data_IF_210853433736
#
_entry.id   IF_210853433736
#
_cell.length_a   1.000
_cell.length_b   1.000
_cell.length_c   1.000
_cell.angle_alpha   90.00
_cell.angle_beta   90.00
_cell.angle_gamma   90.00
#
_symmetry.space_group_name_H-M   'P 1'
#
loop_
_entity.id
_entity.type
_entity.pdbx_description
1 polymer ?
#
# COMPACT_ATOMS: atom_id res chain seq x y z
N UNK A 1 -18.48 13.13 -14.26
CA UNK A 1 -18.69 11.22 -14.85
C UNK A 1 -16.91 11.25 -15.04
N UNK A 2 -16.31 12.19 -15.88
CA UNK A 2 -15.28 11.69 -17.08
C UNK A 2 -14.12 12.43 -15.57
N UNK A 3 -14.22 12.68 -14.56
CA UNK A 3 -13.16 13.09 -13.73
C UNK A 3 -13.33 12.01 -12.64
N UNK A 4 -14.73 11.26 -11.87
CA UNK A 4 -14.44 10.47 -11.46
C UNK A 4 -13.43 8.89 -11.59
N UNK A 5 -13.96 8.80 -13.53
CA UNK A 5 -13.11 7.66 -13.74
C UNK A 5 -11.58 8.19 -14.42
N UNK A 6 -11.21 9.28 -14.68
CA UNK A 6 -9.82 9.42 -14.48
C UNK A 6 -9.39 9.20 -12.88
N UNK A 7 -9.88 9.56 -11.96
CA UNK A 7 -9.49 9.58 -10.22
C UNK A 7 -9.23 8.38 -10.34
N UNK A 8 -10.03 7.09 -10.48
CA UNK A 8 -9.73 5.52 -10.45
C UNK A 8 -8.25 5.41 -11.38
N UNK A 9 -8.60 5.79 -12.40
CA UNK A 9 -7.13 5.44 -13.14
C UNK A 9 -5.54 6.13 -12.92
N UNK A 10 -6.18 7.52 -11.82
CA UNK A 10 -4.66 8.12 -11.27
C UNK A 10 -4.49 7.30 -9.94
N UNK A 11 -5.35 6.61 -9.36
CA UNK A 11 -4.84 5.77 -8.31
C UNK A 11 -4.01 4.50 -8.97
N UNK A 12 -4.53 3.77 -9.78
CA UNK A 12 -4.10 2.36 -9.87
C UNK A 12 -2.94 3.03 -10.78
N UNK A 13 -2.67 4.18 -11.93
CA UNK A 13 -1.56 4.67 -12.33
C UNK A 13 -0.37 4.94 -11.38
N UNK A 14 -0.21 5.06 -10.36
CA UNK A 14 0.53 6.00 -9.18
C UNK A 14 0.93 4.78 -8.30
N UNK A 15 -0.26 3.93 -7.72
CA UNK A 15 0.07 3.22 -6.60
C UNK A 15 0.18 1.82 -7.05
N UNK A 16 0.50 1.55 -8.55
CA UNK A 16 0.38 -0.36 -9.01
C UNK A 16 1.16 -0.35 -10.12
N UNK A 17 1.35 -1.19 -10.53
CA UNK A 17 1.90 -1.73 -11.94
C UNK A 17 1.03 -2.31 -12.95
N UNK A 18 -0.09 -1.87 -12.44
CA UNK A 18 -1.29 -2.70 -13.27
C UNK A 18 -1.43 -1.97 -14.32
N UNK A 19 -1.29 -2.32 -15.90
CA UNK A 19 -1.24 -1.55 -17.37
C UNK A 19 -3.03 -0.08 -16.61
N UNK A 20 -2.52 0.65 -16.93
CA UNK A 20 -3.69 1.51 -16.90
C UNK A 20 -3.62 2.65 -18.58
N UNK A 21 -4.75 2.79 -19.26
CA UNK A 21 -4.57 4.00 -20.49
C UNK A 21 -4.13 5.21 -19.11
N UNK A 22 -3.43 6.12 -20.42
CA UNK A 22 -2.95 7.47 -19.93
C UNK A 22 -3.51 8.76 -19.37
N UNK A 23 -3.21 8.91 -18.35
CA UNK A 23 -4.00 9.94 -17.19
C UNK A 23 -3.09 11.16 -17.53
N UNK A 24 -3.96 12.36 -17.69
CA UNK A 24 -3.98 13.33 -17.07
C UNK A 24 -3.54 14.06 -16.18
N UNK A 25 -2.08 13.97 -15.45
CA UNK A 25 -2.11 14.67 -14.45
C UNK A 25 -2.14 16.09 -13.61
N UNK A 26 -3.74 16.23 -13.49
CA UNK A 26 -4.05 17.48 -13.29
C UNK A 26 -5.04 17.79 -12.15
N UNK A 27 -5.12 18.84 -11.12
CA UNK A 27 -5.53 18.81 -10.22
C UNK A 27 -7.47 18.47 -10.29
N UNK A 28 -7.89 18.43 -11.71
CA UNK A 28 -9.47 17.84 -11.26
C UNK A 28 -9.34 16.34 -11.45
N UNK A 29 -8.29 15.56 -12.42
CA UNK A 29 -8.14 14.35 -12.11
C UNK A 29 -7.49 13.56 -11.15
N UNK A 30 -6.70 14.46 -10.25
CA UNK A 30 -5.84 13.77 -8.64
C UNK A 30 -7.17 13.92 -7.59
N UNK A 31 -8.40 14.77 -7.66
CA UNK A 31 -9.40 15.57 -6.99
C UNK A 31 -9.81 14.22 -6.14
N UNK A 32 -10.34 12.94 -6.65
CA UNK A 32 -10.71 12.07 -5.63
C UNK A 32 -10.13 10.81 -5.95
N UNK A 33 -8.80 10.97 -6.22
CA UNK A 33 -7.75 9.77 -6.21
C UNK A 33 -7.19 9.05 -4.92
N UNK A 34 -7.64 9.57 -4.01
CA UNK A 34 -7.13 8.96 -3.01
C UNK A 34 -8.57 8.26 -2.18
N UNK A 35 -9.58 8.40 -3.24
CA UNK A 35 -11.05 7.65 -2.22
C UNK A 35 -10.86 6.76 -3.56
N UNK A 36 -9.83 6.17 -4.45
CA UNK A 36 -9.89 5.20 -5.57
C UNK A 36 -8.80 3.83 -4.81
N UNK A 37 -7.75 4.67 -3.86
CA UNK A 37 -5.95 4.08 -3.65
C UNK A 37 -6.66 2.78 -2.95
N UNK A 38 -7.81 2.79 -2.10
CA UNK A 38 -7.93 1.33 -1.24
C UNK A 38 -8.51 0.44 -2.34
N UNK A 39 -8.89 0.53 -3.42
CA UNK A 39 -9.26 -0.24 -4.75
C UNK A 39 -8.02 -1.37 -5.08
N UNK A 40 -7.06 -0.66 -5.01
CA UNK A 40 -5.69 -1.30 -5.43
C UNK A 40 -5.12 -2.10 -4.67
N UNK A 41 -5.56 -1.91 -2.97
CA UNK A 41 -5.25 -2.87 -2.04
C UNK A 41 -6.74 -3.75 -2.64
N UNK A 42 -7.68 -3.70 -2.63
CA UNK A 42 -8.79 -4.66 -3.18
C UNK A 42 -7.91 -5.49 -4.35
N UNK A 43 -7.29 -5.26 -5.57
CA UNK A 43 -6.74 -5.87 -6.31
C UNK A 43 -5.81 -6.78 -5.78
N UNK A 44 -4.82 -6.35 -4.93
CA UNK A 44 -3.81 -6.95 -3.99
C UNK A 44 -4.54 -8.30 -3.30
N UNK A 45 -5.52 -7.97 -2.72
CA UNK A 45 -6.07 -8.68 -1.50
C UNK A 45 -6.94 -10.09 -2.54
N UNK A 46 -7.49 -9.69 -3.92
CA UNK A 46 -8.16 -10.96 -4.77
C UNK A 46 -7.27 -11.36 -5.70
N UNK A 47 -6.21 -11.10 -5.50
CA UNK A 47 -5.23 -11.66 -6.65
C UNK A 47 -4.38 -12.83 -5.64
N UNK A 48 -4.33 -12.05 -4.00
CA UNK A 48 -3.58 -13.07 -3.16
C UNK A 48 -4.39 -13.84 -2.82
N UNK A 49 -5.85 -13.75 -2.32
CA UNK A 49 -6.66 -14.56 -2.18
C UNK A 49 -6.62 -15.75 -3.40
N UNK A 50 -6.86 -15.19 -4.41
CA UNK A 50 -7.17 -16.53 -5.34
C UNK A 50 -5.58 -17.35 -5.55
N UNK A 51 -4.67 -16.53 -5.75
CA UNK A 51 -3.31 -17.51 -5.72
C UNK A 51 -3.26 -18.56 -4.34
N UNK A 52 -3.47 -17.96 -3.16
CA UNK A 52 -3.42 -18.80 -2.11
C UNK A 52 -5.00 -19.91 -1.95
N UNK A 53 -5.63 -19.64 -2.37
CA UNK A 53 -6.99 -20.26 -2.31
C UNK A 53 -6.55 -21.75 -3.82
N UNK A 54 -6.43 -21.22 -4.88
CA UNK A 54 -6.17 -22.11 -5.83
C UNK A 54 -4.84 -23.18 -5.81
N UNK A 55 -4.18 -22.40 -5.63
CA UNK A 55 -2.52 -23.30 -5.18
C UNK A 55 -2.85 -24.01 -3.98
N UNK A 56 -3.29 -24.01 -3.27
CA UNK A 56 -3.04 -23.91 -1.50
C UNK A 56 -3.99 -25.53 -1.66
N UNK A 57 -5.40 -24.99 -2.00
CA UNK A 57 -6.02 -26.22 -2.78
C UNK A 57 -6.63 -27.44 -3.87
N UNK A 58 -6.10 -26.88 -4.83
CA UNK A 58 -5.62 -27.45 -6.11
C UNK A 58 -4.63 -28.01 -6.79
N UNK A 59 -3.25 -27.38 -5.78
CA UNK A 59 -2.14 -27.85 -6.44
C UNK A 59 -1.50 -28.41 -5.35
N UNK A 60 -0.61 -29.88 -5.37
CA UNK A 60 0.58 -29.77 -4.58
C UNK A 60 1.53 -29.37 -4.23
N UNK A 61 1.22 -27.99 -4.15
CA UNK A 61 2.58 -26.83 -3.88
C UNK A 61 3.31 -27.57 -2.57
N UNK A 62 4.78 -27.37 -2.89
CA UNK A 62 5.18 -27.14 -1.14
C UNK A 62 4.48 -25.86 -0.27
N UNK A 63 4.13 -25.93 1.00
CA UNK A 63 3.48 -25.12 1.87
C UNK A 63 4.64 -23.82 2.06
N UNK A 64 5.98 -24.03 2.20
CA UNK A 64 6.83 -22.77 1.95
C UNK A 64 6.82 -22.56 1.50
N UNK A 65 6.69 -22.81 -0.07
CA UNK A 65 6.65 -22.09 -1.73
C UNK A 65 5.59 -20.90 -1.93
N UNK A 66 4.74 -21.77 -1.21
CA UNK A 66 2.90 -20.96 -1.62
C UNK A 66 3.56 -19.14 -0.50
N UNK A 67 4.05 -19.45 0.50
CA UNK A 67 3.85 -18.68 1.25
C UNK A 67 5.02 -17.40 1.02
N UNK A 68 6.02 -17.95 -0.22
CA UNK A 68 7.10 -17.07 -0.55
C UNK A 68 6.36 -16.46 -2.04
N UNK A 69 5.69 -17.38 -2.28
CA UNK A 69 4.68 -16.69 -3.65
C UNK A 69 3.57 -15.41 -3.20
N UNK A 70 3.09 -15.74 -1.98
CA UNK A 70 1.63 -14.88 -1.48
C UNK A 70 2.44 -13.48 -0.24
N UNK A 71 3.82 -13.77 0.03
CA UNK A 71 4.73 -12.65 0.47
C UNK A 71 4.89 -11.52 -0.90
N UNK A 72 5.59 -11.91 -2.12
CA UNK A 72 5.73 -11.03 -2.99
C UNK A 72 4.98 -10.54 -3.71
N UNK A 73 3.94 -11.09 -3.84
CA UNK A 73 2.82 -10.55 -4.68
C UNK A 73 2.09 -8.77 -4.49
N UNK A 74 2.46 -8.33 -3.20
CA UNK A 74 1.94 -7.30 -3.10
C UNK A 74 3.23 -5.73 -3.42
N UNK A 75 3.92 -6.64 -3.93
CA UNK A 75 5.60 -6.33 -4.16
C UNK A 75 5.73 -6.18 -5.58
N UNK A 76 5.37 -7.21 -6.19
CA UNK A 76 4.96 -7.17 -7.88
C UNK A 76 3.76 -6.16 -8.09
N UNK A 77 2.87 -5.99 -7.65
CA UNK A 77 1.56 -5.83 -7.99
C UNK A 77 1.74 -4.09 -7.75
N UNK A 78 2.37 -3.90 -6.62
CA UNK A 78 2.91 -2.26 -6.25
C UNK A 78 4.22 -1.76 -6.93
N UNK A 79 4.61 -2.55 -7.46
CA UNK A 79 6.65 -2.10 -7.65
C UNK A 79 7.32 -1.86 -6.50
N UNK A 80 6.74 -1.95 -5.50
CA UNK A 80 7.65 -1.99 -4.12
C UNK A 80 7.20 -0.35 -3.60
N UNK A 81 6.54 0.39 -4.47
CA UNK A 81 6.42 1.89 -3.92
C UNK A 81 5.93 2.07 -2.37
N UNK A 82 5.36 0.79 -1.61
CA UNK A 82 5.09 0.79 -0.45
C UNK A 82 5.79 0.74 0.77
N UNK A 83 6.64 -0.08 0.10
CA UNK A 83 7.81 -0.86 1.06
C UNK A 83 9.31 0.27 0.67
N UNK A 84 9.26 0.69 -0.42
CA UNK A 84 10.60 1.54 -0.41
C UNK A 84 10.02 2.79 0.57
N UNK A 85 8.87 3.33 1.15
CA UNK A 85 8.21 4.50 1.73
C UNK A 85 8.55 3.89 3.24
N UNK A 86 9.00 2.50 3.28
CA UNK A 86 8.77 2.04 4.71
C UNK A 86 10.30 1.96 5.11
N UNK A 87 11.10 1.92 4.26
CA UNK A 87 12.35 1.94 4.13
C UNK A 87 13.22 3.46 4.16
N UNK A 88 12.82 4.21 3.31
CA UNK A 88 13.29 5.31 3.46
C UNK A 88 13.05 6.11 4.98
N UNK A 89 11.99 5.63 5.56
CA UNK A 89 11.26 5.98 6.77
C UNK A 89 12.34 5.61 7.85
N UNK A 90 12.23 4.54 7.88
CA UNK A 90 12.84 3.80 8.75
C UNK A 90 14.42 4.34 8.43
N UNK A 91 15.50 4.45 7.52
CA UNK A 91 17.02 4.94 7.53
C UNK A 91 16.84 6.80 8.18
N UNK A 92 15.60 7.51 7.67
CA UNK A 92 15.32 8.43 8.33
C UNK A 92 15.39 8.92 9.88
N UNK A 93 14.23 8.12 10.13
CA UNK A 93 14.18 7.79 11.81
C UNK A 93 15.13 7.12 12.54
N UNK A 94 16.31 6.22 11.84
CA UNK A 94 17.08 5.28 12.95
C UNK A 94 18.55 6.05 12.59
N UNK A 95 18.70 6.68 11.94
CA UNK A 95 19.71 8.20 11.84
C UNK A 95 20.16 8.71 13.19
N UNK A 96 18.79 8.83 14.14
CA UNK A 96 18.92 9.57 15.56
C UNK A 96 19.61 11.41 15.15
N UNK A 97 19.23 11.41 13.86
CA UNK A 97 19.73 13.23 13.01
C UNK A 97 18.62 13.82 13.91
N UNK A 98 18.96 15.39 13.58
CA UNK A 98 17.77 16.56 13.89
C UNK A 98 16.62 16.31 12.62
N UNK A 99 16.20 16.76 13.12
CA UNK A 99 14.66 17.16 11.67
C UNK A 99 15.35 17.09 10.88
N UNK A 100 16.68 18.53 10.35
CA UNK A 100 16.37 19.11 9.07
C UNK A 100 17.07 17.63 8.25
N UNK A 101 18.30 17.00 8.92
CA UNK A 101 18.94 16.06 8.48
C UNK A 101 18.20 14.71 8.27
N UNK A 102 17.51 14.59 8.93
CA UNK A 102 16.43 13.29 8.70
C UNK A 102 15.36 13.44 7.57
N UNK A 103 15.31 15.01 7.14
CA UNK A 103 14.57 15.00 5.84
C UNK A 103 15.40 14.69 4.52
N UNK A 104 16.62 15.17 4.61
CA UNK A 104 17.39 14.94 3.74
C UNK A 104 17.73 13.64 3.21
N UNK A 105 17.92 13.23 4.85
CA UNK A 105 18.36 11.27 4.41
C UNK A 105 16.66 10.86 3.74
N UNK A 106 15.65 11.27 3.86
CA UNK A 106 14.52 10.57 3.22
C UNK A 106 14.18 11.39 1.53
N UNK A 107 15.32 11.85 1.22
CA UNK A 107 15.38 12.71 -0.16
C UNK A 107 16.34 11.30 -1.34
N UNK A 108 17.33 10.51 -0.22
CA UNK A 108 18.40 10.06 -0.69
C UNK A 108 17.78 8.66 -1.04
N UNK A 109 18.02 8.33 -2.42
CA UNK A 109 17.83 7.60 -3.35
C UNK A 109 18.33 6.26 -2.69
N UNK A 110 19.50 6.38 -2.16
CA UNK A 110 20.32 5.18 -1.69
C UNK A 110 19.78 4.53 -0.08
N UNK A 111 19.50 3.45 -0.49
CA UNK A 111 19.26 2.76 1.07
C UNK A 111 20.37 2.19 2.16
N UNK A 112 20.21 2.76 2.99
CA UNK A 112 21.34 2.90 4.11
C UNK A 112 21.16 1.21 4.82
N UNK A 113 22.14 1.14 6.15
CA UNK A 113 21.93 -0.15 6.81
C UNK A 113 20.62 -0.91 7.39
N UNK A 114 19.62 0.98 7.80
CA UNK A 114 19.02 0.09 8.58
C UNK A 114 17.40 0.33 7.58
N UNK A 115 17.04 0.54 6.28
CA UNK A 115 16.61 0.17 5.73
C UNK A 115 16.70 -1.51 4.79
N UNK A 116 18.08 -1.82 5.02
CA UNK A 116 18.19 -3.06 5.04
C UNK A 116 17.80 -3.87 6.26
N UNK A 117 18.29 -3.83 7.19
CA UNK A 117 18.09 -4.57 8.25
C UNK A 117 15.99 -4.56 8.42
N UNK A 118 15.46 -3.31 8.48
CA UNK A 118 13.95 -3.16 8.28
C UNK A 118 13.69 -4.02 7.09
N UNK A 119 13.78 -3.74 5.85
CA UNK A 119 13.64 -5.02 4.58
C UNK A 119 13.65 -6.50 5.31
N UNK A 120 14.87 -6.53 5.83
CA UNK A 120 14.73 -8.32 6.51
C UNK A 120 14.04 -8.59 7.51
N UNK A 121 14.28 -7.79 8.47
CA UNK A 121 12.80 -7.83 9.23
C UNK A 121 11.09 -8.34 9.01
N UNK A 122 11.27 -7.03 7.80
CA UNK A 122 9.46 -7.09 7.44
C UNK A 122 9.19 -8.06 6.61
N UNK A 123 10.39 -8.69 5.72
CA UNK A 123 10.49 -9.94 5.12
C UNK A 123 9.61 -11.38 5.29
N UNK A 124 10.92 -11.08 6.10
CA UNK A 124 11.00 -12.97 7.56
C UNK A 124 9.79 -13.10 8.02
N UNK A 125 9.42 -11.75 8.57
CA UNK A 125 7.48 -11.90 9.30
C UNK A 125 6.65 -12.15 8.79
N UNK A 126 6.62 -11.31 7.26
CA UNK A 126 5.57 -11.46 6.86
C UNK A 126 5.67 -12.60 5.80
N UNK A 127 6.76 -13.56 5.28
CA UNK A 127 7.17 -14.90 5.34
C UNK A 127 6.26 -15.76 6.27
N UNK A 128 6.79 -15.42 7.62
CA UNK A 128 6.31 -16.27 8.52
C UNK A 128 5.06 -16.25 9.30
N UNK A 129 4.30 -14.79 9.06
CA UNK A 129 2.84 -14.81 8.72
C UNK A 129 2.21 -15.40 7.91
N UNK A 130 2.25 -15.45 6.85
CA UNK A 130 1.95 -16.32 5.10
C UNK A 130 2.38 -17.79 5.82
N UNK A 131 3.10 -18.23 6.16
CA UNK A 131 3.25 -19.95 6.66
C UNK A 131 2.22 -20.31 7.02
N UNK A 132 1.79 -19.52 8.76
CA UNK A 132 1.08 -19.56 9.38
C UNK A 132 -0.14 -19.56 9.35
N UNK A 133 -0.96 -19.11 8.59
CA UNK A 133 -2.28 -18.64 7.62
C UNK A 133 -2.67 -20.06 6.62
N UNK A 134 -1.19 -20.88 5.97
CA UNK A 134 -1.68 -21.47 5.27
C UNK A 134 -2.85 -23.15 5.49
N UNK A 135 -3.40 -22.96 5.43
CA UNK A 135 -4.54 -23.84 5.55
C UNK A 135 -5.51 -23.52 6.17
N UNK A 136 -6.04 -22.12 6.82
CA UNK A 136 -6.70 -21.37 7.25
C UNK A 136 -7.47 -20.13 5.98
N UNK A 137 -8.38 -21.11 5.40
CA UNK A 137 -9.05 -20.54 4.56
C UNK A 137 -9.62 -18.94 5.06
N UNK A 138 -10.25 -18.53 6.08
CA UNK A 138 -10.42 -17.74 6.67
C UNK A 138 -9.37 -16.51 6.87
N UNK A 139 -8.37 -17.11 7.73
CA UNK A 139 -6.98 -16.39 8.12
C UNK A 139 -6.28 -15.61 6.41
N UNK A 140 -6.77 -16.62 5.79
CA UNK A 140 -6.03 -16.11 4.20
C UNK A 140 -7.14 -14.89 3.56
N UNK A 141 -8.53 -15.25 3.61
CA UNK A 141 -9.64 -13.94 3.48
C UNK A 141 -9.63 -12.66 4.31
N UNK A 142 -9.06 -12.90 5.06
CA UNK A 142 -8.69 -11.71 6.00
C UNK A 142 -7.51 -10.97 6.27
N UNK A 143 -6.81 -11.89 5.91
CA UNK A 143 -5.41 -10.97 5.46
C UNK A 143 -5.21 -10.66 3.90
N UNK A 144 -6.02 -11.43 3.28
CA UNK A 144 -6.55 -10.61 1.88
C UNK A 144 -7.30 -9.20 1.92
N UNK A 145 -8.48 -8.80 2.54
CA UNK A 145 -8.90 -8.04 3.31
C UNK A 145 -8.47 -6.54 3.57
N UNK A 146 -7.28 -7.17 4.62
CA UNK A 146 -6.30 -6.62 5.08
C UNK A 146 -5.61 -5.67 4.63
N UNK A 147 -5.23 -5.81 3.17
CA UNK A 147 -4.57 -4.71 1.92
C UNK A 147 -5.30 -3.79 1.76
N UNK A 148 -6.79 -3.78 1.63
CA UNK A 148 -7.73 -2.89 1.58
C UNK A 148 -7.75 -1.73 2.64
N UNK A 149 -7.95 -2.68 3.90
CA UNK A 149 -7.84 -1.87 4.78
C UNK A 149 -6.54 -0.90 5.44
N UNK A 150 -5.42 -1.44 4.85
CA UNK A 150 -3.98 -0.81 5.05
C UNK A 150 -4.22 0.41 3.98
N UNK A 151 -4.92 0.49 2.98
CA UNK A 151 -4.84 1.58 2.00
C UNK A 151 -5.68 2.63 2.15
N UNK A 152 -6.98 2.12 3.19
CA UNK A 152 -7.65 3.20 3.83
C UNK A 152 -7.15 4.37 4.85
N UNK A 153 -6.05 3.15 5.74
CA UNK A 153 -5.25 3.69 6.72
C UNK A 153 -4.18 4.60 6.10
N UNK A 154 -3.46 4.64 5.21
CA UNK A 154 -2.45 5.17 4.80
C UNK A 154 -3.37 6.60 3.87
N UNK A 155 -4.21 5.98 3.28
CA UNK A 155 -5.44 7.41 2.67
C UNK A 155 -5.47 7.94 3.72
N UNK A 156 -5.69 7.78 4.99
CA UNK A 156 -6.56 8.98 5.77
C UNK A 156 -5.31 9.51 6.36
N UNK A 157 -4.31 8.72 6.81
CA UNK A 157 -2.94 9.57 7.29
C UNK A 157 -2.49 10.62 6.16
N UNK A 158 -2.42 10.50 4.97
CA UNK A 158 -2.27 11.40 3.98
C UNK A 158 -3.31 12.67 3.94
N UNK A 159 -4.50 12.68 4.28
CA UNK A 159 -5.41 13.32 4.47
C UNK A 159 -5.16 14.48 6.17
N UNK A 160 -4.89 13.49 6.56
CA UNK A 160 -5.70 14.16 8.48
C UNK A 160 -4.01 15.01 8.25
N UNK A 161 -3.02 14.23 8.77
CA UNK A 161 -1.48 14.23 9.46
C UNK A 161 -0.94 15.73 8.68
N UNK A 162 -0.23 16.00 9.80
CA UNK A 162 0.84 17.18 8.75
C UNK A 162 1.65 16.74 7.88
N UNK A 163 1.77 17.50 7.10
CA UNK A 163 2.83 17.01 5.86
C UNK A 163 4.67 17.60 6.38
N UNK A 164 5.50 16.45 6.78
CA UNK A 164 6.88 16.77 7.16
C UNK A 164 7.16 17.72 5.77
N UNK A 165 6.88 17.92 5.06
CA UNK A 165 7.84 18.82 3.92
C UNK A 165 6.25 19.40 3.11
N UNK A 166 6.73 20.42 2.44
CA UNK A 166 5.66 21.23 1.67
C UNK A 166 6.17 20.82 -0.23
N UNK A 167 6.87 19.90 -0.29
CA UNK A 167 7.33 19.63 -1.69
C UNK A 167 6.94 17.84 -1.50
N UNK A 168 7.12 17.31 -2.70
CA UNK A 168 6.83 16.04 -3.19
C UNK A 168 5.56 15.46 -3.32
N UNK A 169 5.95 14.20 -3.66
CA UNK A 169 4.30 13.20 -3.80
C UNK A 169 3.47 13.67 -2.84
N UNK A 170 3.33 13.24 -2.00
CA UNK A 170 2.39 13.33 -0.92
C UNK A 170 1.84 14.27 -0.20
N UNK A 171 2.71 15.60 -0.61
CA UNK A 171 1.91 16.76 -0.21
C UNK A 171 1.30 17.51 -1.36
N UNK A 172 1.79 16.78 -3.07
CA UNK A 172 0.85 17.19 -4.16
C UNK A 172 -0.58 16.48 -3.90
N UNK A 173 -0.47 15.33 -3.45
CA UNK A 173 -1.51 14.46 -3.37
C UNK A 173 -2.85 15.09 -2.28
N UNK A 174 -2.14 15.60 -1.30
CA UNK A 174 -3.35 16.23 -0.10
C UNK A 174 -3.39 17.47 -0.56
N UNK A 175 -2.52 18.51 -1.27
CA UNK A 175 -3.17 19.90 -1.97
C UNK A 175 -4.14 19.51 -2.99
N UNK A 176 -4.07 18.26 -3.35
CA UNK A 176 -5.06 18.28 -4.43
C UNK A 176 -6.47 17.52 -4.45
N UNK A 177 -6.47 16.72 -3.82
CA UNK A 177 -7.87 16.37 -3.20
C UNK A 177 -8.87 16.88 -2.11
N UNK A 178 -9.81 16.32 -2.40
CA UNK A 178 -11.31 16.88 -2.11
C UNK A 178 -10.99 16.26 -0.24
N UNK A 179 -10.43 17.16 0.61
CA UNK A 179 -10.36 16.24 1.76
C UNK A 179 -10.92 15.50 2.40
N UNK A 180 -12.35 16.30 2.74
CA UNK A 180 -13.72 16.60 3.42
C UNK A 180 -14.26 15.05 2.53
N UNK A 181 -14.32 14.84 1.35
CA UNK A 181 -14.60 13.64 0.57
C UNK A 181 -13.96 12.62 0.41
N UNK A 182 -12.35 12.53 0.51
CA UNK A 182 -11.77 11.33 0.90
C UNK A 182 -11.56 11.02 2.07
N UNK A 183 -11.79 12.03 2.84
CA UNK A 183 -11.52 11.54 4.60
C UNK A 183 -12.95 10.94 5.03
N UNK A 184 -13.54 11.17 4.82
CA UNK A 184 -15.45 10.44 4.96
C UNK A 184 -15.31 9.17 3.82
N UNK A 185 -15.13 9.47 2.63
CA UNK A 185 -15.21 7.84 2.36
C UNK A 185 -13.97 7.12 2.33
N UNK A 186 -12.93 7.05 2.98
CA UNK A 186 -11.81 6.51 3.60
C UNK A 186 -12.51 5.78 4.70
N UNK A 187 -12.69 6.63 6.07
CA UNK A 187 -13.17 6.20 7.04
C UNK A 187 -14.51 5.14 7.01
N UNK A 188 -15.24 5.24 6.13
CA UNK A 188 -16.98 4.92 6.08
C UNK A 188 -16.24 3.12 5.40
N UNK A 189 -15.25 3.62 4.50
CA UNK A 189 -14.62 2.22 4.28
C UNK A 189 -13.94 1.42 5.06
N UNK A 190 -13.04 1.55 5.44
CA UNK A 190 -12.57 1.30 6.74
C UNK A 190 -13.56 0.11 7.84
N UNK A 191 -14.25 1.61 8.06
CA UNK A 191 -15.43 1.06 9.42
C UNK A 191 -16.07 -0.22 8.93
N UNK A 192 -16.73 -0.16 7.70
CA UNK A 192 -17.49 -1.03 6.97
C UNK A 192 -16.49 -2.47 6.87
N UNK A 193 -15.50 -2.26 6.58
CA UNK A 193 -14.10 -3.55 6.68
C UNK A 193 -13.87 -3.87 8.06
N UNK A 194 -13.71 -3.26 8.85
CA UNK A 194 -13.40 -3.25 10.42
C UNK A 194 -14.75 -4.47 10.98
N UNK A 195 -15.84 -3.69 10.60
CA UNK A 195 -17.38 -4.88 10.72
C UNK A 195 -17.31 -5.95 10.38
N UNK A 196 -16.68 -6.47 8.84
CA UNK A 196 -16.83 -7.81 8.35
C UNK A 196 -15.59 -8.82 8.15
N UNK A 197 -15.22 -8.48 9.07
CA UNK A 197 -13.48 -8.83 9.50
C UNK A 197 -14.01 -9.68 11.35
#
# INVERSE_FOLDING_TARGET
MKSVWNSFKAAFAMFSKIPTPMVDWNKENMKYMMCFFPFVGTAIGILTWLVGYVLGSHVQMEPFFLAVILTVIPVFVTGGIHVDGLLDTSDALSSWQERTRRLEILKDSHAGAFAIITACVYFILWLGAWRQLLGDHDGICIMSIGFMMSRCLSGIGVIIFPKARTDGTVAEFSRNASEIVARNVLVMMFAALAVLM
#
